data_IF_003206789590
#
_entry.id   IF_003206789590
#
_cell.length_a   1.000
_cell.length_b   1.000
_cell.length_c   1.000
_cell.angle_alpha   90.00
_cell.angle_beta   90.00
_cell.angle_gamma   90.00
#
_symmetry.space_group_name_H-M   'P 1'
#
loop_
_entity.id
_entity.type
_entity.pdbx_description
1 polymer ?
#
# COMPACT_ATOMS: atom_id res chain seq x y z
N UNK A 1 -4.69 -8.74 28.81
CA UNK A 1 -4.84 -8.00 28.60
C UNK A 1 -4.60 -7.25 27.09
N UNK A 2 -4.62 -7.77 25.64
CA UNK A 2 -4.29 -7.43 24.35
C UNK A 2 -4.48 -5.96 24.25
N UNK A 3 -3.57 -4.76 24.15
CA UNK A 3 -3.36 -3.88 23.99
C UNK A 3 -3.47 -3.53 22.39
N UNK A 4 -4.79 -2.54 21.89
CA UNK A 4 -4.00 -2.16 20.49
C UNK A 4 -2.68 -2.72 19.88
N UNK A 5 -1.55 -2.18 20.45
CA UNK A 5 -0.47 -2.41 19.86
C UNK A 5 -0.15 -3.50 19.79
N UNK A 6 -0.59 -4.78 20.26
CA UNK A 6 -0.20 -5.99 20.18
C UNK A 6 -0.46 -6.61 18.79
N UNK A 7 -1.56 -5.92 18.66
CA UNK A 7 -2.41 -6.21 17.24
C UNK A 7 -1.56 -6.08 16.00
N UNK A 8 -1.10 -4.67 16.16
CA UNK A 8 -0.40 -3.78 15.37
C UNK A 8 1.02 -5.12 15.20
N UNK A 9 1.87 -5.36 16.32
CA UNK A 9 2.65 -6.19 16.11
C UNK A 9 2.66 -7.82 15.81
N UNK A 10 1.14 -8.23 16.03
CA UNK A 10 1.56 -9.02 15.40
C UNK A 10 0.77 -9.25 13.93
N UNK A 11 0.23 -8.13 13.20
CA UNK A 11 0.35 -8.00 12.18
C UNK A 11 1.70 -7.73 11.60
N UNK A 12 2.77 -7.06 11.97
CA UNK A 12 4.30 -6.88 11.58
C UNK A 12 4.65 -8.60 11.44
N UNK A 13 4.56 -9.12 12.19
CA UNK A 13 4.53 -10.48 12.31
C UNK A 13 4.64 -11.12 10.74
N UNK A 14 3.22 -11.28 10.74
CA UNK A 14 2.52 -11.66 9.71
C UNK A 14 3.22 -10.83 8.29
N UNK A 15 2.80 -9.89 8.53
CA UNK A 15 3.45 -9.19 6.71
C UNK A 15 5.20 -9.68 6.31
N UNK A 16 6.05 -9.76 7.69
CA UNK A 16 7.48 -10.59 7.51
C UNK A 16 7.53 -11.48 7.05
N UNK A 17 6.55 -12.64 7.39
CA UNK A 17 6.49 -13.85 7.09
C UNK A 17 6.52 -13.96 5.91
N UNK A 18 5.25 -13.13 5.26
CA UNK A 18 4.73 -13.45 4.05
C UNK A 18 5.99 -12.68 2.30
N UNK A 19 7.24 -12.29 3.12
CA UNK A 19 8.07 -11.59 1.88
C UNK A 19 7.90 -12.01 0.36
N UNK A 20 7.42 -13.61 0.41
CA UNK A 20 6.49 -13.91 -1.26
C UNK A 20 5.62 -13.63 -1.68
N UNK A 21 5.02 -12.96 -1.47
CA UNK A 21 3.86 -12.61 -2.51
C UNK A 21 3.68 -11.84 -2.94
N UNK A 22 4.03 -10.54 -3.01
CA UNK A 22 4.25 -9.72 -4.07
C UNK A 22 4.98 -10.03 -5.58
N UNK A 23 3.97 -10.44 -6.50
CA UNK A 23 4.36 -10.74 -7.62
C UNK A 23 5.21 -9.71 -8.55
N UNK A 24 5.40 -8.43 -7.58
CA UNK A 24 6.14 -7.37 -8.28
C UNK A 24 7.27 -7.25 -7.47
N UNK A 25 8.20 -6.43 -8.02
CA UNK A 25 9.42 -6.45 -7.48
C UNK A 25 9.52 -5.29 -6.23
N UNK A 26 10.22 -5.48 -5.03
CA UNK A 26 10.67 -4.72 -3.90
C UNK A 26 10.53 -2.92 -3.87
N UNK A 27 9.64 -2.84 -3.46
CA UNK A 27 9.44 -1.02 -2.98
C UNK A 27 10.80 -0.67 -2.28
N UNK A 28 11.16 0.49 -2.54
CA UNK A 28 12.08 1.12 -1.45
C UNK A 28 11.01 1.99 -0.39
N UNK A 29 12.03 2.70 0.26
CA UNK A 29 11.31 3.48 1.75
C UNK A 29 9.74 4.56 1.21
N UNK A 30 10.64 5.17 -0.15
CA UNK A 30 9.68 6.38 -0.66
C UNK A 30 9.40 5.93 -1.82
N UNK A 31 9.11 4.61 -2.64
CA UNK A 31 8.25 4.01 -3.26
C UNK A 31 7.20 3.56 -2.35
N UNK A 32 7.50 2.52 -1.27
CA UNK A 32 6.17 3.13 0.10
C UNK A 32 5.38 4.01 0.21
N UNK A 33 6.40 4.88 0.39
CA UNK A 33 5.49 6.27 0.42
C UNK A 33 4.52 6.66 -0.70
N UNK A 34 5.51 6.61 -1.93
CA UNK A 34 4.34 6.76 -2.88
C UNK A 34 3.03 5.91 -2.90
N UNK A 35 3.31 4.38 -2.78
CA UNK A 35 2.16 3.33 -3.14
C UNK A 35 1.00 3.91 -2.01
N UNK A 36 1.45 3.77 -0.81
CA UNK A 36 0.45 4.47 0.52
C UNK A 36 -0.51 5.50 0.25
N UNK A 37 0.25 6.93 -0.32
CA UNK A 37 -0.46 8.25 -1.05
C UNK A 37 -1.38 7.82 -1.73
N UNK A 38 -0.87 6.71 -3.16
CA UNK A 38 -1.83 6.74 -4.34
C UNK A 38 -3.01 5.84 -3.94
N UNK A 39 -3.15 4.87 -2.75
CA UNK A 39 -3.66 3.71 -2.38
C UNK A 39 -4.95 4.97 -1.73
N UNK A 40 -4.19 5.62 -0.73
CA UNK A 40 -5.51 6.76 0.03
C UNK A 40 -6.27 7.40 -0.29
N UNK A 41 -5.58 7.99 -1.54
CA UNK A 41 -6.39 9.40 -2.60
C UNK A 41 -6.94 8.24 -3.45
N UNK A 42 -6.99 7.23 -4.38
CA UNK A 42 -7.89 6.47 -4.98
C UNK A 42 -9.04 6.18 -3.72
N UNK A 43 -8.89 5.56 -2.58
CA UNK A 43 -10.06 5.13 -1.77
C UNK A 43 -11.07 6.29 -0.94
N UNK A 44 -10.49 7.63 -1.38
CA UNK A 44 -11.04 8.85 -1.30
C UNK A 44 -11.59 9.71 -2.57
N UNK A 45 -11.63 8.60 -3.60
CA UNK A 45 -12.41 8.58 -4.69
C UNK A 45 -11.05 10.07 -5.73
N UNK A 46 -10.22 10.31 -5.37
CA UNK A 46 -9.40 11.44 -5.94
C UNK A 46 -8.47 11.18 -6.64
N UNK A 47 -8.82 12.15 -7.82
CA UNK A 47 -8.20 11.87 -9.45
C UNK A 47 -6.39 12.49 -8.74
N UNK A 48 -5.27 11.63 -8.74
CA UNK A 48 -4.22 12.00 -9.02
C UNK A 48 -3.33 12.08 -10.53
N UNK A 49 -3.18 13.42 -10.72
CA UNK A 49 -2.00 13.08 -11.61
C UNK A 49 -0.50 13.06 -11.22
N UNK A 50 0.48 12.91 -12.27
CA UNK A 50 2.14 12.86 -12.12
C UNK A 50 2.62 14.12 -11.10
N UNK A 51 1.80 15.28 -11.44
CA UNK A 51 2.35 16.75 -10.63
C UNK A 51 1.58 16.84 -9.53
N UNK A 52 0.66 16.12 -9.33
CA UNK A 52 0.15 16.46 -7.84
C UNK A 52 1.35 15.56 -7.13
N UNK A 53 1.44 14.41 -7.42
CA UNK A 53 2.48 13.41 -6.29
C UNK A 53 3.81 14.06 -6.83
N UNK A 54 4.45 15.11 -7.80
CA UNK A 54 5.32 15.63 -7.84
C UNK A 54 5.03 17.29 -6.84
N UNK A 55 4.22 17.55 -6.63
CA UNK A 55 3.89 18.64 -5.48
C UNK A 55 4.11 17.98 -3.85
N UNK A 56 4.02 16.98 -3.82
CA UNK A 56 4.24 16.46 -2.00
C UNK A 56 5.22 16.56 -1.51
N UNK A 57 5.33 17.72 -0.93
CA UNK A 57 6.53 18.18 -0.53
C UNK A 57 7.59 16.70 0.44
N UNK A 58 6.66 15.93 1.29
CA UNK A 58 7.06 14.73 1.95
C UNK A 58 7.52 13.69 1.33
N UNK A 59 7.31 13.32 0.15
CA UNK A 59 7.73 12.53 -0.91
C UNK A 59 9.19 12.64 -1.37
N UNK A 60 9.79 13.82 -1.51
CA UNK A 60 11.02 14.45 -1.39
C UNK A 60 10.80 15.27 -2.74
N UNK A 61 11.85 15.46 -3.54
CA UNK A 61 12.34 16.51 -4.28
C UNK A 61 12.05 16.24 -5.57
N UNK A 62 11.42 17.22 -6.52
CA UNK A 62 10.48 16.55 -7.43
C UNK A 62 10.97 15.84 -8.56
N UNK A 63 12.57 15.48 -8.83
CA UNK A 63 13.06 14.97 -9.57
C UNK A 63 13.50 13.36 -9.19
N UNK A 64 13.42 13.28 -7.39
CA UNK A 64 13.21 12.06 -6.91
C UNK A 64 12.36 11.52 -7.34
N UNK A 65 10.55 12.28 -6.97
CA UNK A 65 9.59 11.83 -7.09
C UNK A 65 9.01 11.31 -8.27
N UNK A 66 9.54 11.97 -9.21
CA UNK A 66 9.62 11.81 -10.74
C UNK A 66 10.32 10.29 -11.18
N UNK A 67 11.46 10.22 -10.80
CA UNK A 67 12.04 9.29 -11.42
C UNK A 67 11.70 7.67 -10.42
N UNK A 68 10.94 7.77 -9.19
CA UNK A 68 10.46 6.82 -8.93
C UNK A 68 8.99 6.61 -9.26
N UNK A 69 8.44 7.57 -9.45
CA UNK A 69 7.15 6.95 -10.03
C UNK A 69 7.38 6.45 -11.23
N UNK A 70 8.69 6.41 -12.40
CA UNK A 70 9.10 5.70 -13.58
C UNK A 70 9.29 4.47 -12.86
N UNK A 71 10.16 4.48 -12.01
CA UNK A 71 11.00 2.92 -11.08
C UNK A 71 9.12 2.10 -11.18
N UNK A 72 8.76 3.08 -10.32
CA UNK A 72 7.27 1.87 -9.79
C UNK A 72 6.58 0.97 -11.20
N UNK A 73 6.50 2.39 -11.82
CA UNK A 73 5.33 1.96 -13.22
C UNK A 73 6.56 0.82 -14.07
N UNK A 74 7.38 0.84 -14.00
CA UNK A 74 8.62 -0.03 -15.03
C UNK A 74 8.37 -1.60 -13.74
N UNK A 75 8.32 -1.43 -12.53
CA UNK A 75 8.39 -2.24 -11.32
C UNK A 75 6.58 -2.88 -11.64
N UNK A 76 5.66 -2.58 -12.08
CA UNK A 76 4.25 -2.66 -11.94
C UNK A 76 3.29 -2.49 -11.38
N UNK A 77 3.71 -1.18 -10.18
CA UNK A 77 2.97 -1.09 -8.98
C UNK A 77 2.10 -0.06 -9.66
N UNK A 78 2.61 0.96 -10.44
CA UNK A 78 1.53 1.98 -11.49
C UNK A 78 1.28 2.10 -12.77
N UNK A 79 0.19 2.41 -12.35
CA UNK A 79 -0.26 2.57 -14.12
C UNK A 79 -0.96 4.33 -14.28
N UNK A 80 -0.54 4.24 -15.79
CA UNK A 80 -1.39 5.95 -16.07
C UNK A 80 -2.42 5.55 -16.78
N UNK A 81 -3.43 5.95 -16.41
CA UNK A 81 -4.92 5.80 -17.28
C UNK A 81 -5.08 7.00 -17.80
N UNK A 82 -5.72 6.71 -19.25
CA UNK A 82 -6.34 7.82 -20.09
C UNK A 82 -7.69 8.20 -19.29
N UNK A 83 -7.78 9.73 -19.32
CA UNK A 83 -8.94 10.12 -18.49
C UNK A 83 -9.73 10.96 -19.78
N UNK A 84 -11.34 11.14 -19.59
CA UNK A 84 -11.77 11.74 -20.45
C UNK A 84 -11.31 13.53 -20.90
N UNK A 85 -10.53 14.12 -19.70
CA UNK A 85 -9.31 15.07 -20.28
C UNK A 85 -7.97 14.34 -20.89
N UNK A 86 -7.62 14.54 -21.99
CA UNK A 86 -6.76 14.16 -22.68
C UNK A 86 -5.13 14.86 -22.17
N UNK A 87 -5.68 15.55 -21.09
CA UNK A 87 -4.25 16.66 -20.67
C UNK A 87 -3.47 15.96 -19.58
N UNK A 88 -4.51 14.94 -19.08
CA UNK A 88 -3.54 14.74 -17.81
C UNK A 88 -3.86 13.26 -17.20
N UNK A 89 -2.83 12.43 -17.59
CA UNK A 89 -2.32 10.90 -17.51
C UNK A 89 -3.22 10.72 -15.71
N UNK A 90 -3.87 9.92 -15.23
CA UNK A 90 -4.02 9.29 -13.85
C UNK A 90 -3.31 8.59 -13.31
N UNK A 91 -2.53 8.39 -12.62
CA UNK A 91 -1.58 7.79 -11.77
C UNK A 91 -2.91 6.57 -10.98
N UNK A 92 -2.98 5.45 -11.47
CA UNK A 92 -3.35 4.27 -10.21
C UNK A 92 -2.50 3.38 -10.24
N UNK A 93 -3.06 2.70 -9.30
CA UNK A 93 -2.51 1.51 -8.98
C UNK A 93 -2.55 0.34 -9.99
N UNK A 94 -2.24 -0.73 -10.25
CA UNK A 94 -2.19 -1.96 -11.03
C UNK A 94 -3.09 -2.87 -10.29
N UNK A 95 -3.43 -4.05 -11.01
CA UNK A 95 -4.40 -4.74 -10.05
C UNK A 95 -3.56 -5.91 -8.97
N UNK A 96 -1.90 -6.08 -9.68
CA UNK A 96 -1.11 -6.56 -8.60
C UNK A 96 -0.58 -5.78 -7.61
N UNK A 97 -0.41 -3.96 -7.87
CA UNK A 97 -0.38 -3.61 -6.27
C UNK A 97 -1.42 -3.48 -5.53
N UNK A 98 -2.96 -3.81 -5.94
CA UNK A 98 -3.90 -3.98 -5.25
C UNK A 98 -4.36 -5.37 -4.70
N UNK A 99 -3.69 -6.38 -5.35
CA UNK A 99 -3.31 -7.47 -4.56
C UNK A 99 -2.67 -7.69 -3.75
N UNK A 100 -1.09 -6.85 -3.37
CA UNK A 100 -0.79 -6.61 -2.55
C UNK A 100 -1.09 -5.99 -1.33
N UNK A 101 -2.06 -5.24 -0.97
CA UNK A 101 -2.94 -4.18 -0.28
C UNK A 101 -4.25 -5.63 -0.01
N UNK A 102 -4.47 -6.28 -0.76
CA UNK A 102 -5.36 -7.58 0.04
C UNK A 102 -4.84 -8.59 0.25
N UNK A 103 -3.62 -8.74 0.33
CA UNK A 103 -2.36 -9.54 1.16
C UNK A 103 -2.45 -9.20 2.92
N UNK A 104 -2.10 -7.43 2.53
CA UNK A 104 -2.00 -6.56 3.92
C UNK A 104 -3.18 -6.45 4.77
N UNK A 105 -4.39 -6.75 4.08
CA UNK A 105 -5.31 -7.02 4.76
C UNK A 105 -5.89 -8.46 5.30
N UNK A 106 -5.55 -9.28 4.68
CA UNK A 106 -5.41 -10.44 4.97
C UNK A 106 -4.77 -10.70 6.51
N UNK A 107 -3.32 -9.86 6.24
CA UNK A 107 -2.92 -10.19 7.70
C UNK A 107 -3.24 -9.31 9.15
N UNK A 108 -3.98 -8.15 8.74
CA UNK A 108 -4.28 -7.66 9.44
C UNK A 108 -5.67 -8.22 10.38
N UNK A 109 -6.48 -9.12 9.32
CA UNK A 109 -7.83 -9.89 9.60
C UNK A 109 -7.61 -11.04 10.44
N UNK A 110 -6.28 -11.67 10.34
CA UNK A 110 -5.76 -12.72 10.84
C UNK A 110 -5.34 -12.80 12.24
N UNK A 111 -4.87 -11.21 12.19
CA UNK A 111 -4.10 -10.81 13.43
C UNK A 111 -5.39 -10.63 14.40
N UNK A 112 -6.06 -9.72 13.65
CA UNK A 112 -7.52 -9.51 14.68
C UNK A 112 -7.78 -10.71 15.03
N UNK A 113 -8.16 -12.15 14.13
CA UNK A 113 -8.63 -12.89 14.74
C UNK A 113 -7.79 -13.83 15.92
N UNK A 114 -6.84 -14.06 15.59
CA UNK A 114 -5.34 -14.51 16.98
C UNK A 114 -5.71 -13.84 18.25
N UNK A 115 -5.70 -12.73 17.89
CA UNK A 115 -5.99 -11.43 19.46
C UNK A 115 -7.25 -11.40 19.51
N UNK A 116 -8.31 -12.16 19.25
CA UNK A 116 -9.92 -12.43 19.54
C UNK A 116 -9.67 -13.95 20.42
N UNK A 117 -8.97 -14.98 20.39
CA UNK A 117 -8.68 -16.25 20.28
C UNK A 117 -8.45 -16.15 22.14
N UNK A 118 -7.81 -15.59 22.69
CA UNK A 118 -7.50 -15.93 24.01
C UNK A 118 -8.89 -15.75 25.17
N UNK A 119 -9.91 -15.72 24.80
CA UNK A 119 -11.51 -15.63 25.31
C UNK A 119 -12.56 -16.90 25.28
N UNK A 120 -11.51 -18.35 25.40
CA UNK A 120 -12.24 -19.35 25.34
C UNK A 120 -11.88 -20.91 25.46
N UNK A 121 -11.00 -20.88 26.28
CA UNK A 121 -10.48 -22.20 27.27
C UNK A 121 -11.00 -22.03 28.94
N UNK A 122 -11.79 -21.60 28.89
CA UNK A 122 -12.17 -21.72 30.73
C UNK A 122 -14.06 -21.90 30.53
N UNK A 123 -14.23 -23.27 30.70
CA UNK A 123 -15.31 -23.61 31.03
C UNK A 123 -15.41 -25.25 30.98
N UNK A 124 -15.31 -26.11 32.32
CA UNK A 124 -15.66 -27.06 32.59
C UNK A 124 -17.23 -27.93 31.78
#
# INVERSE_FOLDING_TARGET
MNRPADLYIQFLHKTQAGSGTAALPELDAVEEQILITVALRQGAHERLCVRDLIGIARLGSPTRVFRRLQAMRTKGWLTLQDTTDNRRKQVALTSAAMDHLDYLGGCIREAAASARGDVGSASD
#
